data_IF_394870387174
#
_entry.id   IF_394870387174
#
_cell.length_a   1.000
_cell.length_b   1.000
_cell.length_c   1.000
_cell.angle_alpha   90.00
_cell.angle_beta   90.00
_cell.angle_gamma   90.00
#
_symmetry.space_group_name_H-M   'P 1'
#
loop_
_entity.id
_entity.type
_entity.pdbx_description
1 polymer ?
#
# COMPACT_ATOMS: atom_id res chain seq x y z
N UNK A 1 -19.36 15.79 -20.78
CA UNK A 1 -19.28 14.86 -20.10
C UNK A 1 -18.68 14.62 -19.39
N UNK A 2 -18.47 14.23 -18.03
CA UNK A 2 -17.81 14.32 -16.71
C UNK A 2 -17.82 12.21 -16.56
N UNK A 3 -16.36 11.88 -16.75
CA UNK A 3 -16.63 10.63 -16.42
C UNK A 3 -17.14 9.67 -15.07
N UNK A 4 -18.10 9.12 -15.34
CA UNK A 4 -18.83 8.59 -14.46
C UNK A 4 -17.66 8.32 -12.96
N UNK A 5 -17.76 8.33 -11.71
CA UNK A 5 -16.79 8.10 -10.43
C UNK A 5 -16.35 6.58 -10.91
N UNK A 6 -16.96 5.44 -11.47
CA UNK A 6 -17.10 4.35 -11.59
C UNK A 6 -16.11 3.87 -12.69
N UNK A 7 -15.85 4.30 -13.55
CA UNK A 7 -14.39 4.02 -14.67
C UNK A 7 -13.29 4.61 -13.80
N UNK A 8 -12.88 5.42 -13.32
CA UNK A 8 -11.71 5.90 -13.07
C UNK A 8 -10.83 4.63 -11.97
N UNK A 9 -11.83 4.34 -11.06
CA UNK A 9 -11.05 3.42 -9.91
C UNK A 9 -10.40 2.46 -10.43
N UNK A 10 -10.63 0.94 -11.53
CA UNK A 10 -9.97 0.07 -12.23
C UNK A 10 -8.45 0.82 -12.84
N UNK A 11 -8.82 1.89 -13.40
CA UNK A 11 -7.60 2.61 -14.15
C UNK A 11 -6.43 2.84 -13.10
N UNK A 12 -7.04 3.83 -12.21
CA UNK A 12 -6.43 4.34 -10.81
C UNK A 12 -5.71 2.99 -10.27
N UNK A 13 -6.28 1.83 -9.88
CA UNK A 13 -5.78 0.29 -8.93
C UNK A 13 -4.67 0.14 -10.16
N UNK A 14 -4.52 -0.33 -11.42
CA UNK A 14 -3.62 -0.39 -12.43
C UNK A 14 -2.35 0.26 -12.34
N UNK A 15 -2.63 1.59 -12.78
CA UNK A 15 -1.55 2.55 -12.23
C UNK A 15 -0.92 2.33 -10.67
N UNK A 16 -1.62 2.41 -9.90
CA UNK A 16 -0.95 2.29 -8.39
C UNK A 16 -0.19 0.79 -8.17
N UNK A 17 -0.57 -0.35 -8.54
CA UNK A 17 -0.22 -1.19 -9.07
C UNK A 17 1.15 -1.22 -9.67
N UNK A 18 1.33 -0.56 -10.92
CA UNK A 18 2.43 -0.51 -11.76
C UNK A 18 3.62 0.45 -11.08
N UNK A 19 3.11 1.47 -10.47
CA UNK A 19 3.99 2.26 -9.58
C UNK A 19 5.10 1.75 -8.09
N UNK A 20 3.70 0.89 -7.73
CA UNK A 20 4.51 -0.41 -6.86
C UNK A 20 5.20 -0.95 -7.48
N UNK A 21 4.81 -1.89 -8.19
CA UNK A 21 5.92 -3.07 -8.64
C UNK A 21 7.30 -2.30 -9.18
N UNK A 22 7.08 -1.04 -10.29
CA UNK A 22 8.51 -0.36 -9.90
C UNK A 22 9.31 -0.09 -8.96
N UNK A 23 8.89 0.38 -8.71
CA UNK A 23 9.19 0.85 -6.86
C UNK A 23 9.64 -0.08 -6.28
N UNK A 24 9.58 -1.69 -6.18
CA UNK A 24 10.01 -2.34 -5.75
C UNK A 24 11.28 -3.39 -6.53
N UNK A 25 11.09 -3.07 -7.99
CA UNK A 25 12.12 -3.23 -9.07
C UNK A 25 13.38 -2.38 -8.72
N UNK A 26 13.17 -1.04 -8.72
CA UNK A 26 14.10 -0.12 -8.85
C UNK A 26 14.65 0.29 -7.16
N UNK A 27 13.95 -0.37 -6.43
CA UNK A 27 14.54 -0.45 -4.98
C UNK A 27 15.65 -1.56 -4.41
N UNK A 28 14.87 -2.75 -5.00
CA UNK A 28 15.08 -4.21 -4.83
C UNK A 28 17.24 -4.01 -5.77
N UNK A 29 17.07 -3.48 -7.19
CA UNK A 29 18.30 -3.45 -7.68
C UNK A 29 18.68 -2.35 -6.75
N UNK A 30 18.61 -1.41 -6.10
CA UNK A 30 19.49 -0.20 -5.79
C UNK A 30 19.96 -1.18 -4.41
N UNK A 31 19.24 -2.19 -3.85
CA UNK A 31 19.83 -2.86 -2.74
C UNK A 31 20.74 -4.22 -3.50
N UNK A 32 21.28 -4.39 -4.66
CA UNK A 32 21.30 -5.73 -5.11
C UNK A 32 23.02 -4.97 -5.61
N UNK A 33 23.03 -3.84 -6.08
CA UNK A 33 23.85 -3.11 -6.82
C UNK A 33 25.00 -2.34 -5.88
N UNK A 34 24.13 -2.36 -4.16
CA UNK A 34 24.53 -1.30 -3.38
C UNK A 34 26.01 -1.62 -3.62
N UNK A 35 27.41 -0.80 -3.78
CA UNK A 35 28.45 -0.33 -3.68
C UNK A 35 28.97 -0.89 -1.96
N UNK A 36 30.33 -1.68 -2.13
CA UNK A 36 30.68 -2.28 -0.32
C UNK A 36 31.42 -0.50 -0.25
N UNK A 37 31.09 -0.12 1.28
CA UNK A 37 31.12 1.28 1.50
C UNK A 37 32.85 1.15 1.71
N UNK A 38 33.24 2.21 1.72
CA UNK A 38 34.92 2.09 1.58
C UNK A 38 35.36 2.18 3.15
N UNK A 39 36.37 0.60 3.25
CA UNK A 39 36.83 0.30 4.67
C UNK A 39 36.11 -0.69 5.08
N UNK A 40 35.05 -0.76 4.79
CA UNK A 40 34.18 -2.35 5.27
C UNK A 40 33.78 -3.22 4.41
N UNK A 41 33.80 -4.21 4.64
CA UNK A 41 33.30 -5.57 4.13
C UNK A 41 31.61 -5.52 4.10
N UNK A 42 31.05 -6.05 2.56
CA UNK A 42 29.98 -5.91 1.59
C UNK A 42 29.30 -6.56 3.31
N UNK A 43 28.25 -6.04 3.34
CA UNK A 43 27.22 -7.23 3.88
C UNK A 43 26.71 -8.08 3.02
N UNK A 44 26.72 -9.31 2.90
CA UNK A 44 26.46 -10.47 2.21
C UNK A 44 25.26 -10.36 2.22
N UNK A 45 24.16 -10.21 2.71
CA UNK A 45 22.92 -9.88 3.53
C UNK A 45 22.09 -8.62 2.34
N UNK A 46 22.78 -7.97 2.00
CA UNK A 46 22.05 -6.32 1.14
C UNK A 46 21.84 -6.94 0.21
N UNK A 47 22.39 -8.21 -0.71
CA UNK A 47 22.09 -8.39 -2.42
C UNK A 47 21.15 -9.40 -1.98
N UNK A 48 21.08 -10.44 -0.96
CA UNK A 48 19.83 -11.05 -0.65
C UNK A 48 18.43 -10.91 -0.76
N UNK A 49 18.48 -9.74 0.25
CA UNK A 49 17.50 -8.41 0.65
C UNK A 49 17.08 -7.94 -0.91
N UNK A 50 17.63 -7.29 -1.35
CA UNK A 50 17.44 -6.54 -2.47
C UNK A 50 16.64 -7.95 -4.06
N UNK A 51 17.23 -9.24 -4.07
CA UNK A 51 16.72 -10.36 -4.65
C UNK A 51 15.55 -10.79 -4.30
N UNK A 52 14.99 -10.51 -3.25
CA UNK A 52 14.25 -10.79 -2.39
C UNK A 52 12.92 -10.09 -2.47
N UNK A 53 13.28 -8.28 -2.18
CA UNK A 53 12.39 -7.97 -3.06
C UNK A 53 11.78 -7.59 -4.26
N UNK A 54 12.87 -8.01 -5.14
CA UNK A 54 12.61 -8.15 -6.58
C UNK A 54 11.41 -9.14 -6.81
N UNK A 55 11.84 -10.51 -6.36
CA UNK A 55 11.14 -11.41 -6.38
C UNK A 55 9.57 -10.77 -5.87
N UNK A 56 9.18 -10.35 -4.54
CA UNK A 56 8.08 -10.24 -4.18
C UNK A 56 7.64 -9.27 -5.19
N UNK A 57 8.23 -8.05 -5.73
CA UNK A 57 7.59 -7.14 -6.78
C UNK A 57 6.74 -8.21 -7.91
N UNK A 58 7.59 -8.81 -8.32
CA UNK A 58 7.01 -9.75 -9.33
C UNK A 58 5.84 -10.57 -8.95
N UNK A 59 5.88 -11.13 -7.79
CA UNK A 59 4.87 -12.10 -7.68
C UNK A 59 4.06 -10.84 -7.23
N UNK A 60 3.69 -9.88 -6.37
CA UNK A 60 2.31 -8.87 -6.53
C UNK A 60 2.50 -8.65 -8.29
N UNK A 61 2.66 -8.49 -9.11
CA UNK A 61 2.53 -7.74 -10.36
C UNK A 61 1.68 -9.47 -11.35
N UNK A 62 2.11 -10.33 -10.66
CA UNK A 62 1.61 -11.08 -11.15
C UNK A 62 -0.37 -11.50 -10.60
N UNK A 63 -0.19 -11.30 -8.91
CA UNK A 63 -1.16 -11.23 -8.77
C UNK A 63 -2.31 -10.37 -9.02
N UNK A 64 -1.66 -9.24 -9.19
CA UNK A 64 -2.22 -8.08 -9.43
C UNK A 64 -2.59 -8.27 -11.23
N UNK A 65 -2.08 -9.01 -12.26
CA UNK A 65 -2.82 -9.42 -13.05
C UNK A 65 -3.41 -10.53 -13.75
N UNK A 66 -3.44 -11.22 -12.16
CA UNK A 66 -4.43 -12.52 -11.98
C UNK A 66 -6.19 -11.78 -11.39
N UNK A 67 -5.61 -10.63 -10.58
CA UNK A 67 -6.92 -10.08 -10.23
C UNK A 67 -7.40 -9.09 -11.12
N UNK A 68 -6.96 -8.59 -12.05
CA UNK A 68 -7.42 -8.00 -13.34
C UNK A 68 -8.27 -8.36 -14.22
N UNK A 69 -7.39 -9.43 -14.60
CA UNK A 69 -8.20 -10.37 -15.32
C UNK A 69 -9.42 -11.01 -14.74
N UNK A 70 -9.49 -11.63 -13.41
CA UNK A 70 -11.02 -11.85 -13.26
C UNK A 70 -11.42 -11.02 -13.40
N UNK A 71 -11.42 -9.69 -12.58
CA UNK A 71 -11.95 -8.63 -12.88
C UNK A 71 -12.85 -8.24 -14.31
N UNK A 72 -11.56 -8.44 -15.61
CA UNK A 72 -12.32 -8.15 -16.89
C UNK A 72 -13.58 -9.42 -17.20
N UNK A 73 -13.55 -10.71 -16.84
CA UNK A 73 -14.39 -11.70 -17.07
C UNK A 73 -15.98 -11.87 -16.31
N UNK A 74 -16.44 -10.76 -15.69
CA UNK A 74 -17.83 -10.79 -15.19
C UNK A 74 -17.83 -11.59 -14.13
N UNK A 75 -16.95 -12.18 -13.86
CA UNK A 75 -17.13 -13.55 -12.54
C UNK A 75 -17.16 -12.87 -11.56
N UNK A 76 -18.40 -12.66 -10.91
CA UNK A 76 -18.17 -12.30 -9.31
C UNK A 76 -17.84 -12.74 -8.31
N UNK A 77 -16.52 -12.04 -7.63
CA UNK A 77 -15.96 -12.45 -6.54
C UNK A 77 -16.77 -13.41 -5.33
N UNK A 78 -15.93 -14.53 -5.65
CA UNK A 78 -16.84 -16.02 -5.29
C UNK A 78 -16.54 -15.51 -3.21
N UNK A 79 -15.94 -14.93 -2.69
CA UNK A 79 -15.70 -14.60 -1.56
C UNK A 79 -15.83 -13.30 -1.19
N UNK A 80 -16.63 -12.44 -1.19
CA UNK A 80 -17.22 -11.48 -0.15
C UNK A 80 -17.89 -12.13 1.13
N UNK A 81 -16.86 -13.00 1.88
CA UNK A 81 -17.19 -13.10 3.43
C UNK A 81 -18.00 -12.12 3.91
N UNK A 82 -19.01 -11.99 4.71
CA UNK A 82 -19.59 -10.54 5.28
C UNK A 82 -18.95 -10.72 6.94
N UNK A 83 -17.60 -10.93 7.14
CA UNK A 83 -16.89 -10.93 7.91
C UNK A 83 -16.61 -9.22 7.85
N UNK A 84 -17.23 -8.66 9.02
CA UNK A 84 -17.36 -7.26 9.04
C UNK A 84 -16.06 -6.81 9.20
N UNK A 85 -15.42 -5.74 8.67
CA UNK A 85 -13.96 -5.60 8.84
C UNK A 85 -13.93 -4.67 10.63
N UNK A 86 -13.65 -5.62 11.48
CA UNK A 86 -13.07 -4.94 12.56
C UNK A 86 -12.66 -3.52 12.72
N UNK A 87 -12.95 -3.09 13.15
CA UNK A 87 -12.15 -1.39 13.41
C UNK A 87 -10.91 -1.58 14.11
N UNK A 88 -10.27 -2.49 14.34
CA UNK A 88 -9.11 -2.56 14.73
C UNK A 88 -7.53 -2.60 13.80
N UNK A 89 -7.88 -4.18 12.95
CA UNK A 89 -7.42 -4.27 11.99
C UNK A 89 -7.25 -3.07 10.88
N UNK A 90 -8.53 -2.62 10.77
CA UNK A 90 -8.55 -1.05 10.02
C UNK A 90 -7.37 -0.01 10.04
N UNK A 91 -7.88 0.20 11.56
CA UNK A 91 -6.63 1.70 12.12
C UNK A 91 -5.13 1.04 12.20
N UNK A 92 -4.85 -0.47 12.49
CA UNK A 92 -3.37 -0.59 12.12
C UNK A 92 -2.57 -0.45 10.77
N UNK A 93 -3.56 -0.79 9.93
CA UNK A 93 -3.60 -0.59 8.73
C UNK A 93 -3.67 0.78 8.21
N UNK A 94 -4.16 1.65 8.58
CA UNK A 94 -4.07 3.27 8.52
C UNK A 94 -3.04 4.05 9.13
N UNK A 95 -2.31 3.09 10.21
CA UNK A 95 -1.36 3.53 11.05
C UNK A 95 -0.20 3.30 10.37
N UNK A 96 0.04 1.80 9.76
CA UNK A 96 0.89 1.43 8.99
C UNK A 96 1.15 2.50 7.83
N UNK A 97 0.38 2.67 6.76
CA UNK A 97 -0.07 3.26 6.04
C UNK A 97 0.81 5.04 5.81
N UNK A 98 0.78 5.30 6.90
CA UNK A 98 1.16 6.51 7.32
C UNK A 98 2.71 6.32 7.79
N UNK A 99 2.71 5.72 8.92
CA UNK A 99 4.11 5.40 9.26
C UNK A 99 5.07 5.03 8.32
N UNK A 100 5.17 3.83 7.44
CA UNK A 100 5.50 3.37 6.75
C UNK A 100 6.41 4.16 5.73
N UNK A 101 5.78 5.30 5.30
CA UNK A 101 6.42 5.89 3.96
C UNK A 101 6.95 6.99 4.29
N UNK A 102 6.97 7.61 6.11
CA UNK A 102 7.80 8.60 6.69
C UNK A 102 8.92 7.92 6.83
N UNK A 103 9.06 6.84 7.46
CA UNK A 103 10.04 6.06 7.56
C UNK A 103 11.09 6.06 6.00
N UNK A 104 10.14 5.22 5.44
CA UNK A 104 10.70 5.42 4.08
C UNK A 104 11.39 6.44 3.60
N UNK A 105 10.58 7.94 3.39
CA UNK A 105 11.02 9.30 3.18
C UNK A 105 12.73 9.53 4.08
N UNK A 106 12.72 9.33 5.33
CA UNK A 106 13.64 9.30 5.86
C UNK A 106 14.93 8.43 5.43
N UNK A 107 14.25 7.18 5.25
CA UNK A 107 15.75 6.14 4.92
C UNK A 107 16.20 6.73 3.75
N UNK A 108 15.23 7.19 2.34
CA UNK A 108 15.41 8.01 1.06
C UNK A 108 17.01 9.09 1.28
N UNK A 109 15.94 9.73 2.52
CA UNK A 109 16.85 10.99 2.74
C UNK A 109 18.46 10.68 3.09
N UNK A 110 18.82 9.86 4.07
CA UNK A 110 19.59 9.79 4.48
C UNK A 110 20.53 8.58 3.60
N UNK A 111 20.01 7.49 3.37
CA UNK A 111 20.54 6.98 1.66
C UNK A 111 20.79 7.68 0.69
N UNK A 112 20.50 8.33 0.35
CA UNK A 112 21.45 9.62 -0.79
C UNK A 112 22.82 10.37 0.11
N UNK A 113 22.32 10.94 1.31
CA UNK A 113 23.02 11.93 2.10
C UNK A 113 24.32 11.05 2.24
N UNK A 114 23.96 9.97 2.51
CA UNK A 114 25.17 8.61 3.16
C UNK A 114 26.17 8.38 1.85
N UNK A 115 25.38 7.95 0.68
CA UNK A 115 25.52 7.62 -0.84
C UNK A 115 25.39 5.99 -0.44
N UNK A 116 24.10 5.43 0.30
CA UNK A 116 24.31 4.08 0.80
C UNK A 116 22.86 3.98 -0.13
N UNK A 117 22.81 2.97 -1.19
CA UNK A 117 21.85 2.71 -1.88
C UNK A 117 21.16 1.74 -1.76
N UNK A 118 21.48 0.94 -1.02
CA UNK A 118 20.67 -0.12 -0.07
C UNK A 118 19.22 0.74 0.65
N UNK A 119 19.78 2.13 1.54
CA UNK A 119 18.86 2.88 2.17
C UNK A 119 17.60 3.24 1.79
N UNK A 120 18.10 4.16 0.45
CA UNK A 120 17.62 4.57 -0.58
C UNK A 120 16.95 3.84 -1.30
N UNK A 121 17.29 2.54 -1.73
CA UNK A 121 16.22 1.44 -2.25
C UNK A 121 14.97 1.03 -1.29
N UNK A 122 15.58 0.76 -0.33
CA UNK A 122 14.53 0.91 0.78
C UNK A 122 13.30 1.50 1.17
N UNK A 123 14.05 2.95 0.97
CA UNK A 123 13.30 3.90 0.68
C UNK A 123 12.74 3.99 0.02
N UNK A 124 12.82 3.76 -1.40
CA UNK A 124 12.00 4.02 -2.60
C UNK A 124 10.93 2.83 -2.73
N UNK A 125 11.44 1.43 -2.53
CA UNK A 125 10.24 0.16 -1.94
C UNK A 125 9.12 0.82 -0.95
N UNK A 126 9.91 1.66 0.45
CA UNK A 126 8.22 1.84 1.34
C UNK A 126 7.66 3.14 0.45
N UNK A 127 8.16 3.75 -0.18
CA UNK A 127 6.98 5.14 -0.66
C UNK A 127 6.24 4.57 -1.62
N UNK A 128 6.98 3.62 -2.87
CA UNK A 128 6.32 2.43 -4.05
C UNK A 128 5.02 2.15 -3.13
N UNK A 129 4.39 2.17 -1.43
CA UNK A 129 3.21 1.27 -0.95
C UNK A 129 2.13 2.51 -0.45
N UNK A 130 2.59 3.62 -0.75
CA UNK A 130 1.39 4.84 -0.96
C UNK A 130 0.51 4.80 -1.87
N UNK A 131 0.79 4.72 -3.91
CA UNK A 131 -0.01 4.73 -4.53
C UNK A 131 -1.30 3.22 -4.25
N UNK A 132 -1.15 2.08 -3.57
CA UNK A 132 -1.63 0.82 -3.06
C UNK A 132 -2.46 1.44 -1.88
N UNK A 133 -1.97 2.09 -0.98
CA UNK A 133 -3.06 2.53 0.10
C UNK A 133 -4.10 3.50 0.27
N UNK A 134 -3.71 4.25 -0.72
CA UNK A 134 -4.48 5.59 -0.75
C UNK A 134 -5.99 5.15 -1.50
N UNK A 135 -6.39 4.73 -1.99
CA UNK A 135 -7.74 3.93 -2.37
C UNK A 135 -8.03 3.30 -1.26
N UNK A 136 -7.34 2.59 -1.08
CA UNK A 136 -7.93 1.64 0.05
C UNK A 136 -8.36 2.19 1.56
N UNK A 137 -7.28 3.07 1.98
CA UNK A 137 -7.42 4.37 2.81
C UNK A 137 -8.85 5.09 3.08
N UNK A 138 -9.43 5.30 1.58
CA UNK A 138 -10.50 6.40 1.25
C UNK A 138 -11.60 4.94 1.37
N UNK A 139 -12.00 4.25 1.17
CA UNK A 139 -12.58 3.28 1.32
C UNK A 139 -13.31 3.08 2.53
N UNK A 140 -11.88 2.83 3.47
CA UNK A 140 -11.65 2.07 4.63
C UNK A 140 -12.71 3.63 5.94
N UNK A 141 -12.04 5.00 5.50
CA UNK A 141 -12.54 6.09 6.15
C UNK A 141 -13.91 6.37 5.90
N UNK A 142 -14.48 6.32 4.18
CA UNK A 142 -15.86 6.57 4.07
C UNK A 142 -16.59 5.41 4.60
N UNK A 143 -16.33 4.41 5.21
CA UNK A 143 -16.74 2.99 5.67
C UNK A 143 -16.88 3.62 7.43
N UNK A 144 -16.33 4.27 7.79
CA UNK A 144 -16.17 4.68 8.92
C UNK A 144 -16.76 5.73 9.42
N UNK A 145 -16.78 6.77 8.46
CA UNK A 145 -17.68 7.55 8.55
C UNK A 145 -19.27 7.47 8.55
N UNK A 146 -19.94 6.71 7.87
CA UNK A 146 -20.81 6.00 7.69
C UNK A 146 -21.11 5.32 8.81
N UNK A 147 -20.64 4.56 9.65
CA UNK A 147 -20.41 4.03 10.69
C UNK A 147 -21.08 4.45 11.78
N UNK A 148 -19.80 6.17 11.75
CA UNK A 148 -20.20 7.24 12.56
C UNK A 148 -21.66 7.76 12.67
N UNK A 149 -22.57 8.22 11.44
CA UNK A 149 -23.42 8.64 11.17
C UNK A 149 -24.40 7.69 11.51
N UNK A 150 -24.55 6.18 11.68
CA UNK A 150 -25.24 5.07 11.75
C UNK A 150 -25.77 5.00 12.97
N UNK A 151 -24.48 5.61 13.95
CA UNK A 151 -24.49 5.48 15.43
C UNK A 151 -24.79 6.80 15.77
N UNK A 152 -25.30 7.47 15.12
CA UNK A 152 -26.24 9.09 15.60
C UNK A 152 -27.65 8.58 14.72
N UNK A 153 -28.43 8.14 15.19
CA UNK A 153 -29.98 8.05 15.38
C UNK A 153 -30.37 8.62 16.69
N UNK A 154 -31.60 9.57 16.96
CA UNK A 154 -31.31 10.53 17.70
C UNK A 154 -31.48 10.25 19.24
N UNK A 155 -30.66 10.99 20.36
CA UNK A 155 -31.02 10.72 21.46
C UNK A 155 -32.00 11.47 21.94
N UNK A 156 -33.16 11.40 20.91
CA UNK A 156 -34.00 12.69 21.13
C UNK A 156 -35.67 11.88 20.27
N UNK A 157 -35.90 10.94 21.70
CA UNK A 157 -37.51 10.51 21.87
C UNK A 157 -37.50 9.58 22.45
N UNK A 158 -37.77 9.10 23.82
CA UNK A 158 -38.60 9.85 24.41
C UNK A 158 -38.58 9.51 25.82
N UNK A 159 -38.48 10.99 26.81
CA UNK A 159 -38.74 10.97 28.22
C UNK A 159 -40.36 11.30 27.68
N UNK A 160 -40.80 11.43 28.41
CA UNK A 160 -42.53 12.02 28.55
C UNK A 160 -43.20 10.47 27.52
N UNK A 161 -43.98 9.40 28.25
CA UNK A 161 -45.43 9.49 28.74
C UNK A 161 -45.30 9.10 29.82
N UNK A 162 -46.07 9.79 31.29
CA UNK A 162 -46.54 9.38 32.31
C UNK A 162 -46.53 7.82 32.63
#
# INVERSE_FOLDING_TARGET
MAPSITTLAPKLRLHAMLAFVVGWEVGGAMMVFNPPPHGFRRAATLPVIGLVAMAAGIYFAFKALQEFRATQNDKPPRHASGAEPSVRPAVRFLLAAVVLPVIGAFCLWDGVRTGQLSLAGLGVCSLSVLPMTIPMAIEVAAGLARRKRRRSPGHSESRETW
#
